data_IF_512052260884
#
_entry.id   IF_512052260884
#
_cell.length_a   1.000
_cell.length_b   1.000
_cell.length_c   1.000
_cell.angle_alpha   90.00
_cell.angle_beta   90.00
_cell.angle_gamma   90.00
#
_symmetry.space_group_name_H-M   'P 1'
#
loop_
_entity.id
_entity.type
_entity.pdbx_description
1 polymer ?
#
# COMPACT_ATOMS: atom_id res chain seq x y z
N UNK A 1 2.98 -27.70 52.47
CA UNK A 1 3.05 -28.22 51.35
C UNK A 1 2.98 -27.38 49.92
N UNK A 2 4.16 -26.55 49.86
CA UNK A 2 4.65 -25.63 48.45
C UNK A 2 4.32 -26.38 47.46
N UNK A 3 3.07 -25.79 46.60
CA UNK A 3 3.20 -25.99 45.31
C UNK A 3 4.15 -25.05 44.44
N UNK A 4 5.12 -26.19 43.97
CA UNK A 4 6.01 -25.32 43.37
C UNK A 4 4.86 -25.10 41.09
N UNK A 5 4.89 -24.22 40.87
CA UNK A 5 4.58 -24.06 39.34
C UNK A 5 5.72 -22.92 38.70
N UNK A 6 6.73 -23.01 38.31
CA UNK A 6 7.37 -22.43 37.53
C UNK A 6 6.70 -22.43 36.07
N UNK A 7 6.64 -20.80 35.33
CA UNK A 7 7.43 -20.98 34.07
C UNK A 7 6.82 -18.93 34.14
N UNK A 8 7.60 -18.48 34.26
CA UNK A 8 7.59 -17.00 33.50
C UNK A 8 8.76 -17.19 32.30
N UNK A 9 7.33 -16.88 31.50
CA UNK A 9 8.06 -17.25 30.03
C UNK A 9 9.11 -15.86 29.49
N UNK A 10 9.91 -15.86 29.93
CA UNK A 10 11.34 -15.20 29.31
C UNK A 10 11.15 -14.76 28.10
N UNK A 11 10.21 -14.01 27.61
CA UNK A 11 10.38 -13.45 26.06
C UNK A 11 11.83 -13.20 25.73
N UNK A 12 12.48 -13.68 24.82
CA UNK A 12 14.03 -12.96 24.13
C UNK A 12 13.36 -12.07 23.49
N UNK A 13 14.02 -10.97 23.22
CA UNK A 13 13.19 -9.84 22.10
C UNK A 13 14.31 -10.62 20.42
N UNK A 14 13.40 -10.42 20.13
CA UNK A 14 13.73 -10.91 19.07
C UNK A 14 12.50 -12.80 18.40
N UNK A 15 12.25 -13.20 19.35
CA UNK A 15 11.33 -14.82 19.19
C UNK A 15 10.32 -14.28 18.31
N UNK A 16 10.34 -14.39 17.45
CA UNK A 16 8.72 -14.47 16.27
C UNK A 16 8.54 -15.59 16.34
N UNK A 17 7.15 -15.54 16.91
CA UNK A 17 6.16 -17.00 17.12
C UNK A 17 5.88 -17.13 15.98
N UNK A 18 5.77 -18.85 15.65
CA UNK A 18 5.10 -19.25 14.51
C UNK A 18 3.73 -18.30 13.67
N UNK A 19 2.93 -17.84 14.95
CA UNK A 19 1.93 -17.30 14.73
C UNK A 19 1.96 -15.52 14.30
N UNK A 20 3.02 -15.59 14.71
CA UNK A 20 3.50 -13.80 14.34
C UNK A 20 3.83 -13.99 12.64
N UNK A 21 4.41 -15.03 12.13
CA UNK A 21 5.10 -15.56 10.96
C UNK A 21 3.84 -16.04 10.29
N UNK A 22 2.61 -16.32 10.50
CA UNK A 22 1.76 -16.67 9.89
C UNK A 22 0.72 -15.53 9.57
N UNK A 23 0.71 -14.98 10.76
CA UNK A 23 -0.22 -13.83 10.85
C UNK A 23 0.71 -12.53 9.12
N UNK A 24 1.77 -12.33 9.50
CA UNK A 24 2.88 -11.59 8.26
C UNK A 24 2.35 -12.03 6.98
N UNK A 25 2.56 -12.91 7.11
CA UNK A 25 2.13 -14.08 5.82
C UNK A 25 0.97 -14.03 4.91
N UNK A 26 -0.02 -13.89 6.05
CA UNK A 26 -1.75 -13.55 5.43
C UNK A 26 -1.66 -12.06 5.23
N UNK A 27 -0.68 -10.97 5.29
CA UNK A 27 -1.50 -9.93 5.21
C UNK A 27 -0.52 -9.88 4.03
N UNK A 28 1.05 -10.02 3.93
CA UNK A 28 1.06 -9.93 2.27
C UNK A 28 0.69 -10.80 1.52
N UNK A 29 -0.42 -11.53 1.19
CA UNK A 29 -0.73 -12.51 0.57
C UNK A 29 -1.94 -11.60 0.72
N UNK A 30 -2.81 -10.90 1.09
CA UNK A 30 -4.08 -9.90 1.23
C UNK A 30 -3.44 -9.15 0.60
N UNK A 31 -2.31 -8.12 0.72
CA UNK A 31 -1.34 -6.96 0.03
C UNK A 31 -1.47 -7.26 -1.37
N UNK A 32 -0.57 -8.43 -1.28
CA UNK A 32 -0.80 -8.79 -3.08
C UNK A 32 -1.78 -9.17 -4.04
N UNK A 33 -2.91 -9.63 -2.90
CA UNK A 33 -4.59 -10.05 -3.48
C UNK A 33 -4.80 -8.56 -4.08
N UNK A 34 -4.59 -7.32 -3.03
CA UNK A 34 -5.55 -6.25 -3.23
C UNK A 34 -5.00 -5.36 -4.34
N UNK A 35 -3.23 -5.62 -4.10
CA UNK A 35 -2.61 -5.30 -5.54
C UNK A 35 -2.93 -5.72 -7.15
N UNK A 36 -3.05 -7.02 -6.88
CA UNK A 36 -3.64 -7.75 -8.17
C UNK A 36 -4.97 -7.45 -8.97
N UNK A 37 -6.13 -7.01 -7.55
CA UNK A 37 -7.50 -6.47 -8.02
C UNK A 37 -7.40 -4.89 -8.60
N UNK A 38 -6.62 -4.01 -7.90
CA UNK A 38 -6.55 -2.82 -8.09
C UNK A 38 -5.22 -2.52 -9.36
N UNK A 39 -5.00 -3.67 -9.75
CA UNK A 39 -3.87 -4.06 -11.20
C UNK A 39 -4.25 -3.09 -12.74
N UNK A 40 -5.77 -3.36 -13.01
CA UNK A 40 -6.22 -2.51 -13.83
C UNK A 40 -7.56 -1.66 -13.64
N UNK A 41 -7.48 -1.36 -12.42
CA UNK A 41 -8.36 -0.21 -12.24
C UNK A 41 -7.92 1.67 -12.93
N UNK A 42 -8.54 2.07 -13.22
CA UNK A 42 -8.18 3.22 -13.93
C UNK A 42 -9.43 4.00 -13.69
N UNK A 43 -8.76 5.36 -13.43
CA UNK A 43 -9.78 6.58 -13.20
C UNK A 43 -9.63 7.67 -14.53
N UNK A 44 -10.37 8.00 -15.36
CA UNK A 44 -10.12 9.39 -16.00
C UNK A 44 -10.12 10.33 -15.15
N UNK A 45 -9.25 11.23 -15.48
CA UNK A 45 -9.27 12.92 -14.94
C UNK A 45 -8.93 13.79 -15.75
N UNK A 46 -10.01 14.23 -16.23
CA UNK A 46 -10.19 16.13 -16.99
C UNK A 46 -9.62 16.51 -16.41
N UNK A 47 -8.47 17.32 -17.30
CA UNK A 47 -7.57 17.93 -17.00
C UNK A 47 -7.66 19.32 -17.76
N UNK A 48 -8.19 19.46 -18.44
CA UNK A 48 -8.77 20.22 -19.65
C UNK A 48 -9.98 20.07 -20.27
N UNK A 49 -10.78 21.17 -20.77
CA UNK A 49 -12.01 20.65 -21.77
C UNK A 49 -11.53 19.84 -23.25
N UNK A 50 -10.53 19.19 -23.08
CA UNK A 50 -10.11 18.74 -24.32
C UNK A 50 -9.03 17.68 -23.94
N UNK A 51 -8.37 17.43 -22.73
CA UNK A 51 -7.61 16.25 -22.37
C UNK A 51 -7.54 15.81 -20.83
N UNK A 52 -7.85 14.41 -21.26
CA UNK A 52 -8.07 13.65 -20.18
C UNK A 52 -6.72 12.68 -20.00
N UNK A 53 -6.67 12.32 -18.91
CA UNK A 53 -5.59 11.10 -18.54
C UNK A 53 -5.82 10.33 -17.48
N UNK A 54 -5.47 9.05 -18.39
CA UNK A 54 -5.78 7.69 -17.13
C UNK A 54 -4.85 7.65 -16.11
N UNK A 55 -4.99 7.08 -15.12
CA UNK A 55 -4.16 7.07 -14.13
C UNK A 55 -4.84 6.16 -13.11
N UNK A 56 -3.92 5.11 -12.58
CA UNK A 56 -4.74 3.99 -11.91
C UNK A 56 -5.11 4.66 -10.47
N UNK A 57 -6.32 4.04 -10.38
CA UNK A 57 -7.70 4.12 -9.29
C UNK A 57 -7.02 4.06 -7.88
N UNK A 58 -5.95 3.09 -7.90
CA UNK A 58 -5.20 2.81 -6.78
C UNK A 58 -4.15 4.17 -6.07
N UNK A 59 -4.11 5.44 -6.98
CA UNK A 59 -2.93 6.34 -6.03
C UNK A 59 -3.98 7.42 -5.41
N UNK A 60 -3.72 7.75 -4.85
CA UNK A 60 -4.14 9.13 -3.31
C UNK A 60 -4.27 10.09 -4.29
N UNK A 61 -5.39 10.94 -3.65
CA UNK A 61 -5.74 12.38 -4.27
C UNK A 61 -4.12 13.80 -4.70
N UNK A 62 -3.60 13.46 -3.38
CA UNK A 62 -2.01 13.86 -3.57
C UNK A 62 -0.94 13.77 -4.56
N UNK A 63 -1.31 12.32 -4.66
CA UNK A 63 -0.27 11.25 -6.16
C UNK A 63 -1.19 11.79 -7.21
N UNK A 64 -2.75 11.82 -7.37
CA UNK A 64 -2.82 12.47 -8.88
C UNK A 64 -2.60 13.64 -9.01
N UNK A 65 -2.66 14.74 -8.16
CA UNK A 65 -2.53 16.15 -8.17
C UNK A 65 -0.98 16.36 -8.68
N UNK A 66 0.07 15.71 -8.03
CA UNK A 66 1.51 15.73 -8.03
C UNK A 66 1.56 15.13 -9.67
N UNK A 67 0.48 14.08 -10.43
CA UNK A 67 0.95 13.68 -11.79
C UNK A 67 0.27 14.71 -12.66
N UNK A 68 -0.51 15.69 -12.31
CA UNK A 68 -1.38 16.40 -12.91
C UNK A 68 -0.77 17.51 -12.92
N UNK A 69 -0.01 17.76 -12.27
CA UNK A 69 0.92 19.33 -11.97
C UNK A 69 2.19 18.93 -12.77
N UNK A 70 2.79 17.28 -12.62
CA UNK A 70 4.26 16.86 -13.62
C UNK A 70 3.68 17.00 -15.25
N UNK A 71 2.50 16.93 -15.20
CA UNK A 71 1.73 16.43 -17.02
C UNK A 71 1.80 18.28 -17.75
N UNK A 72 1.36 19.33 -16.65
CA UNK A 72 1.10 20.67 -16.99
C UNK A 72 2.67 21.22 -17.35
N UNK A 73 3.59 21.09 -16.61
CA UNK A 73 4.76 21.60 -16.19
C UNK A 73 5.29 20.81 -17.69
N UNK A 74 5.60 19.65 -18.16
CA UNK A 74 6.11 19.41 -19.33
C UNK A 74 5.53 19.81 -21.06
N UNK A 75 3.76 20.06 -20.97
CA UNK A 75 3.01 20.48 -21.86
C UNK A 75 3.54 22.05 -21.88
N UNK A 76 3.43 23.19 -20.55
CA UNK A 76 3.94 23.96 -20.54
C UNK A 76 5.30 24.88 -20.66
N UNK A 77 6.14 23.53 -21.06
CA UNK A 77 7.76 23.68 -21.44
C UNK A 77 7.90 23.47 -22.79
N UNK A 78 6.54 23.47 -23.76
CA UNK A 78 6.53 23.52 -24.95
C UNK A 78 5.95 24.57 -25.64
N UNK A 79 6.61 25.54 -25.54
CA UNK A 79 6.42 27.01 -26.69
C UNK A 79 8.29 27.38 -26.31
#
# INVERSE_FOLDING_TARGET
MSTKQKSSVTKKDGEITRSERVSATRQTKNALKNAKEKAGAVVHIAISNRTTIELPAHLTKEEIAARIERYNKLRGSTV
#
